data_IF_468241238291
#
_entry.id   IF_468241238291
#
_cell.length_a   1.000
_cell.length_b   1.000
_cell.length_c   1.000
_cell.angle_alpha   90.00
_cell.angle_beta   90.00
_cell.angle_gamma   90.00
#
_symmetry.space_group_name_H-M   'P 1'
#
loop_
_entity.id
_entity.type
_entity.pdbx_description
1 polymer ?
#
# COMPACT_ATOMS: atom_id res chain seq x y z
N UNK A 1 92.94 -30.59 3.22
CA UNK A 1 92.13 -30.00 4.35
C UNK A 1 90.99 -29.87 3.77
N UNK A 2 89.56 -30.54 4.01
CA UNK A 2 88.41 -30.05 3.85
C UNK A 2 88.15 -28.78 4.77
N UNK A 3 86.94 -28.01 3.53
CA UNK A 3 85.50 -27.51 4.33
C UNK A 3 85.30 -26.58 3.67
N UNK A 4 84.27 -26.65 2.21
CA UNK A 4 82.65 -26.33 2.70
C UNK A 4 82.16 -24.83 2.20
N UNK A 5 81.70 -24.62 1.40
CA UNK A 5 81.06 -23.30 1.10
C UNK A 5 79.52 -24.01 1.36
N UNK A 6 78.67 -23.43 2.38
CA UNK A 6 77.24 -23.38 2.26
C UNK A 6 76.36 -23.01 1.31
N UNK A 7 75.29 -23.99 0.68
CA UNK A 7 74.62 -23.75 -0.13
C UNK A 7 72.92 -23.74 0.54
N UNK A 8 73.00 -22.21 0.79
CA UNK A 8 71.22 -21.88 1.96
C UNK A 8 70.63 -21.80 0.35
N UNK A 9 69.35 -23.30 0.28
CA UNK A 9 68.37 -23.76 -0.32
C UNK A 9 66.97 -22.47 0.59
N UNK A 10 66.81 -21.67 0.20
CA UNK A 10 65.28 -21.03 0.39
C UNK A 10 64.51 -21.70 -0.27
N UNK A 11 63.85 -22.56 -0.20
CA UNK A 11 62.42 -23.18 -0.45
C UNK A 11 61.69 -22.05 -0.50
N UNK A 12 61.29 -21.22 -1.53
CA UNK A 12 59.72 -20.66 -1.81
C UNK A 12 58.47 -21.74 -1.54
N UNK A 13 58.21 -21.73 -0.27
CA UNK A 13 56.76 -22.39 0.41
C UNK A 13 56.11 -21.13 -0.13
N UNK A 14 55.05 -21.49 -1.60
CA UNK A 14 53.73 -20.74 -1.97
C UNK A 14 52.51 -20.95 -0.86
N UNK A 15 52.97 -20.09 0.02
CA UNK A 15 51.08 -20.69 1.24
C UNK A 15 50.20 -20.11 0.75
N UNK A 16 49.37 -20.99 0.22
CA UNK A 16 48.22 -20.09 -0.07
C UNK A 16 47.26 -19.76 1.13
N UNK A 17 47.25 -18.70 1.15
CA UNK A 17 47.09 -17.77 2.14
C UNK A 17 45.34 -18.01 1.91
N UNK A 18 44.94 -17.51 3.28
CA UNK A 18 43.01 -17.83 3.51
C UNK A 18 42.03 -17.41 3.08
N UNK A 19 42.35 -16.68 1.76
CA UNK A 19 41.63 -16.35 1.22
C UNK A 19 40.20 -16.35 0.84
N UNK A 20 39.54 -18.15 0.60
CA UNK A 20 38.83 -18.20 0.21
C UNK A 20 37.88 -17.99 0.84
N UNK A 21 37.90 -18.31 1.78
CA UNK A 21 37.04 -18.06 3.71
C UNK A 21 36.27 -16.75 4.00
N UNK A 22 37.20 -15.71 3.24
CA UNK A 22 36.54 -13.88 3.53
C UNK A 22 35.35 -13.90 2.29
N UNK A 23 35.61 -14.94 1.43
CA UNK A 23 34.72 -14.48 0.17
C UNK A 23 33.25 -15.29 0.24
N UNK A 24 33.29 -15.99 0.37
CA UNK A 24 31.93 -16.96 0.85
C UNK A 24 30.68 -15.77 1.92
N UNK A 25 31.25 -15.31 2.86
CA UNK A 25 30.79 -14.74 3.73
C UNK A 25 30.05 -13.44 3.14
N UNK A 26 31.06 -12.32 2.22
CA UNK A 26 30.36 -11.30 1.63
C UNK A 26 29.13 -11.47 0.24
N UNK A 27 28.96 -12.75 0.27
CA UNK A 27 27.66 -13.08 -0.81
C UNK A 27 26.63 -13.64 -0.26
N UNK A 28 26.64 -14.29 1.46
CA UNK A 28 25.73 -14.19 2.12
C UNK A 28 24.81 -13.36 2.67
N UNK A 29 25.65 -11.25 2.91
CA UNK A 29 24.86 -10.66 3.58
C UNK A 29 23.61 -9.67 2.80
N UNK A 30 23.39 -10.24 0.95
CA UNK A 30 23.31 -9.58 -0.08
C UNK A 30 21.72 -9.36 0.14
N UNK A 31 21.05 -10.57 0.35
CA UNK A 31 19.45 -11.31 0.32
C UNK A 31 18.80 -11.42 1.69
N UNK A 32 18.66 -10.17 2.53
CA UNK A 32 17.75 -10.14 3.54
C UNK A 32 16.56 -9.25 3.18
N UNK A 33 15.92 -9.62 1.90
CA UNK A 33 14.96 -8.82 1.52
C UNK A 33 13.68 -8.67 2.77
N UNK A 34 13.57 -7.42 3.36
CA UNK A 34 13.14 -7.44 4.48
C UNK A 34 11.53 -6.48 3.77
N UNK A 35 10.39 -6.91 4.24
CA UNK A 35 9.37 -6.23 3.73
C UNK A 35 9.22 -5.07 4.88
N UNK A 36 8.80 -3.98 4.02
CA UNK A 36 8.71 -2.69 4.50
C UNK A 36 7.39 -2.51 4.36
N UNK A 37 6.80 -1.50 5.62
CA UNK A 37 5.42 -0.83 5.72
C UNK A 37 5.73 0.60 5.39
N UNK A 38 4.44 0.71 4.36
CA UNK A 38 4.51 1.97 3.84
C UNK A 38 3.25 2.77 3.95
N UNK A 39 2.59 3.40 4.60
CA UNK A 39 1.12 4.50 5.27
C UNK A 39 1.42 5.89 4.26
N UNK A 40 0.14 5.49 3.80
CA UNK A 40 -0.15 6.55 2.70
C UNK A 40 -1.57 7.23 2.99
N UNK A 41 -1.99 8.26 3.77
CA UNK A 41 -3.01 8.80 3.74
C UNK A 41 -3.64 9.86 2.71
N UNK A 42 -5.05 9.21 2.76
CA UNK A 42 -5.89 9.54 1.29
C UNK A 42 -5.18 10.67 0.66
N UNK A 43 -5.41 10.87 -0.72
CA UNK A 43 -5.73 11.75 -1.81
C UNK A 43 -7.03 12.83 -1.22
N UNK A 44 -8.11 11.72 -1.09
CA UNK A 44 -9.48 12.82 -1.39
C UNK A 44 -10.28 11.29 -0.81
N UNK A 45 -11.57 11.51 -0.44
CA UNK A 45 -12.31 11.20 0.43
C UNK A 45 -13.84 11.73 0.00
N UNK A 46 -15.06 10.67 0.01
CA UNK A 46 -16.28 11.16 -0.37
C UNK A 46 -17.62 10.40 -0.27
N UNK A 47 -18.75 11.09 -1.00
CA UNK A 47 -19.62 9.75 -1.33
C UNK A 47 -20.53 10.62 -2.46
N UNK A 48 -21.26 8.92 -3.41
CA UNK A 48 -22.39 9.86 -3.95
C UNK A 48 -23.28 9.18 -3.28
N UNK A 49 -24.58 10.46 -3.51
CA UNK A 49 -25.91 9.10 -3.22
C UNK A 49 -26.40 9.15 -4.51
N UNK A 50 -27.69 8.20 -4.35
CA UNK A 50 -28.19 7.19 -5.26
C UNK A 50 -29.01 8.34 -6.49
N UNK A 51 -29.24 9.54 -6.10
CA UNK A 51 -29.54 10.77 -6.62
C UNK A 51 -28.24 10.75 -8.33
N UNK A 52 -27.12 10.42 -7.34
CA UNK A 52 -25.58 10.93 -8.66
C UNK A 52 -25.03 12.16 -7.69
N UNK A 53 -25.67 12.34 -6.51
CA UNK A 53 -25.25 13.83 -5.78
C UNK A 53 -23.94 13.94 -5.04
N UNK A 54 -22.50 14.52 -5.28
CA UNK A 54 -21.74 14.64 -4.63
C UNK A 54 -21.48 16.00 -4.05
N UNK A 55 -21.19 16.23 -2.74
CA UNK A 55 -20.31 17.54 -2.44
C UNK A 55 -19.41 17.75 -2.46
N UNK A 56 -18.43 17.80 -3.49
CA UNK A 56 -16.87 18.37 -2.66
C UNK A 56 -16.32 19.03 -1.55
N UNK A 57 -17.68 20.08 -1.57
CA UNK A 57 -16.72 20.82 -0.09
C UNK A 57 -16.76 19.85 1.27
N UNK A 58 -17.72 18.22 1.12
CA UNK A 58 -18.34 17.96 2.39
C UNK A 58 -17.17 16.60 2.44
N UNK A 59 -16.34 16.42 3.62
CA UNK A 59 -15.04 15.61 3.59
C UNK A 59 -15.70 14.22 4.68
N UNK A 60 -16.64 14.05 4.85
CA UNK A 60 -17.36 12.96 5.17
C UNK A 60 -17.41 11.93 4.25
N UNK A 61 -17.30 10.95 4.69
CA UNK A 61 -17.72 9.11 3.79
C UNK A 61 -18.37 8.37 4.12
N UNK A 62 -19.76 8.88 4.28
CA UNK A 62 -20.62 8.02 4.37
C UNK A 62 -21.07 6.62 3.90
N UNK A 63 -21.42 5.64 3.87
CA UNK A 63 -22.30 4.48 3.10
C UNK A 63 -23.45 4.00 3.84
N UNK A 64 -24.17 3.80 3.09
CA UNK A 64 -25.00 3.09 4.00
C UNK A 64 -26.65 3.94 3.41
N UNK A 65 -28.21 3.34 4.53
CA UNK A 65 -29.33 4.45 4.21
C UNK A 65 -29.30 5.28 4.98
N UNK A 66 -29.85 6.35 4.71
CA UNK A 66 -30.17 7.58 5.72
C UNK A 66 -31.35 8.24 5.67
N UNK A 67 -32.20 7.81 5.76
CA UNK A 67 -34.04 8.01 6.10
C UNK A 67 -34.10 10.15 5.71
N UNK A 68 -34.14 10.20 4.52
CA UNK A 68 -34.42 11.66 4.25
C UNK A 68 -33.27 12.70 4.04
N UNK A 69 -31.93 11.95 4.11
CA UNK A 69 -30.64 12.51 3.92
C UNK A 69 -30.46 13.27 5.73
N UNK A 70 -30.45 12.82 6.79
CA UNK A 70 -30.82 13.36 7.92
C UNK A 70 -28.82 13.14 8.53
N UNK A 71 -27.97 12.46 8.14
CA UNK A 71 -26.88 11.68 8.45
C UNK A 71 -26.00 12.54 7.73
N UNK A 72 -25.98 13.60 6.57
CA UNK A 72 -25.06 14.93 6.08
C UNK A 72 -25.96 15.86 6.58
N UNK A 73 -24.82 16.88 7.55
CA UNK A 73 -25.25 17.81 7.84
C UNK A 73 -25.91 19.21 6.90
N UNK A 74 -26.86 19.31 6.73
CA UNK A 74 -27.32 20.65 6.30
C UNK A 74 -28.12 20.19 4.53
N UNK A 75 -28.47 18.35 4.55
CA UNK A 75 -29.43 18.09 3.54
C UNK A 75 -30.54 17.64 4.34
N UNK A 76 -31.74 17.84 3.41
CA UNK A 76 -33.28 17.25 3.86
C UNK A 76 -33.36 16.80 1.97
N UNK A 77 -32.25 16.03 1.72
CA UNK A 77 -32.15 15.99 -0.27
C UNK A 77 -32.84 14.47 -0.38
N UNK A 78 -33.51 13.88 0.28
CA UNK A 78 -34.29 13.00 -0.31
C UNK A 78 -33.67 11.76 -1.04
N UNK A 79 -32.34 11.67 -0.63
CA UNK A 79 -31.16 10.53 -1.02
C UNK A 79 -31.38 9.65 -0.10
N UNK A 80 -31.34 8.45 -0.06
CA UNK A 80 -31.82 7.17 0.64
C UNK A 80 -29.93 6.42 0.84
N UNK A 81 -29.89 6.42 -0.73
CA UNK A 81 -28.34 5.46 -0.49
C UNK A 81 -26.82 6.27 -0.60
N UNK A 82 -26.54 6.45 -0.02
CA UNK A 82 -24.92 6.43 -0.22
C UNK A 82 -24.20 5.38 -0.43
N UNK A 83 -23.10 5.83 -0.94
CA UNK A 83 -21.87 4.77 -1.07
C UNK A 83 -20.54 5.97 -1.43
N UNK A 84 -19.44 5.36 -0.78
CA UNK A 84 -18.20 6.04 -0.83
C UNK A 84 -17.57 5.67 -1.28
N UNK A 85 -15.96 6.57 -1.83
CA UNK A 85 -14.67 6.28 -2.22
C UNK A 85 -13.89 6.94 -1.64
N UNK A 86 -12.85 6.18 -1.90
CA UNK A 86 -11.63 6.59 -0.97
C UNK A 86 -9.99 7.09 -2.45
N UNK A 87 -9.67 7.74 -2.37
CA UNK A 87 -8.07 8.18 -3.47
C UNK A 87 -6.86 8.03 -2.73
N UNK A 88 -6.28 7.51 -3.22
CA UNK A 88 -4.61 7.46 -2.80
C UNK A 88 -3.74 7.64 -3.79
N UNK A 89 -2.66 7.60 -3.61
CA UNK A 89 -1.55 8.58 -4.75
C UNK A 89 -0.40 7.70 -4.29
N UNK A 90 -0.58 6.51 -5.19
CA UNK A 90 0.60 5.26 -5.46
C UNK A 90 2.10 5.63 -5.90
N UNK A 91 2.04 7.21 -6.43
CA UNK A 91 2.96 7.54 -7.18
C UNK A 91 4.78 6.98 -6.68
N UNK A 92 4.66 7.39 -5.08
CA UNK A 92 5.63 7.15 -4.27
C UNK A 92 6.27 5.27 -4.39
N UNK A 93 5.12 4.76 -4.18
CA UNK A 93 5.54 3.40 -4.17
C UNK A 93 6.16 2.56 -4.78
N UNK A 94 7.43 2.26 -4.48
CA UNK A 94 8.73 1.23 -5.06
C UNK A 94 8.51 0.05 -4.63
N UNK A 95 8.71 -1.17 -5.32
CA UNK A 95 9.04 -2.61 -5.17
C UNK A 95 7.13 -3.24 -5.02
N UNK A 96 7.07 -4.60 -5.64
CA UNK A 96 5.94 -5.29 -5.54
C UNK A 96 5.15 -5.11 -4.07
N UNK A 97 3.81 -4.82 -3.98
CA UNK A 97 2.92 -5.29 -3.05
C UNK A 97 2.38 -6.70 -2.67
N UNK A 98 2.61 -7.27 -1.58
CA UNK A 98 2.62 -8.18 -1.13
C UNK A 98 1.31 -8.17 -0.06
N UNK A 99 1.10 -7.25 0.63
CA UNK A 99 -0.08 -7.13 1.94
C UNK A 99 -0.40 -5.30 1.52
N UNK A 100 -2.06 -5.64 1.85
CA UNK A 100 -2.55 -3.70 1.90
C UNK A 100 -3.67 -3.86 3.48
N UNK A 101 -4.12 -2.72 3.75
CA UNK A 101 -5.08 -2.58 4.91
C UNK A 101 -5.45 -1.63 4.45
N UNK A 102 -6.68 -1.34 4.45
CA UNK A 102 -8.23 0.17 4.30
C UNK A 102 -7.76 0.38 5.80
N UNK A 103 -7.21 1.35 6.13
CA UNK A 103 -7.64 1.88 7.55
C UNK A 103 -8.50 2.97 7.28
N UNK A 104 -10.14 2.67 8.21
CA UNK A 104 -10.80 3.92 8.13
C UNK A 104 -11.43 4.24 9.60
N UNK A 105 -11.45 5.68 10.06
CA UNK A 105 -12.15 6.11 11.00
C UNK A 105 -13.14 6.08 11.09
N UNK A 106 -14.25 5.10 12.05
CA UNK A 106 -15.51 5.66 12.57
C UNK A 106 -15.63 6.21 13.63
N UNK A 107 -16.35 7.54 13.68
CA UNK A 107 -16.43 8.49 14.56
C UNK A 107 -17.50 7.53 15.74
N UNK A 108 -16.91 8.45 16.66
CA UNK A 108 -18.25 8.10 17.84
C UNK A 108 -19.07 9.53 18.40
N UNK A 109 -18.42 10.36 17.66
CA UNK A 109 -19.14 12.53 18.12
C UNK A 109 -17.91 12.62 17.67
N UNK A 110 -18.05 13.97 16.83
CA UNK A 110 -17.12 15.12 16.24
C UNK A 110 -17.37 16.36 17.53
N UNK A 111 -16.34 16.99 17.36
CA UNK A 111 -17.00 18.60 17.98
C UNK A 111 -18.23 19.19 17.34
N UNK A 112 -18.06 19.08 15.81
CA UNK A 112 -19.06 19.79 15.06
C UNK A 112 -20.49 18.59 15.74
N UNK A 113 -20.83 17.52 15.82
CA UNK A 113 -21.68 16.74 16.04
C UNK A 113 -21.56 15.61 16.97
N UNK A 114 -21.01 15.82 18.50
CA UNK A 114 -20.85 15.17 19.41
C UNK A 114 -21.91 14.25 20.05
N UNK A 115 -23.01 14.12 19.40
CA UNK A 115 -24.31 12.59 19.47
C UNK A 115 -24.35 12.17 18.23
N UNK A 116 -23.28 12.24 17.49
CA UNK A 116 -23.86 11.33 16.32
C UNK A 116 -22.47 10.67 16.20
N UNK A 117 -22.66 9.22 15.51
CA UNK A 117 -21.65 8.35 15.47
C UNK A 117 -21.88 7.58 13.85
N UNK A 118 -20.56 7.46 13.83
CA UNK A 118 -20.26 6.75 12.62
C UNK A 118 -21.31 5.36 12.18
N UNK A 119 -20.86 4.69 13.08
CA UNK A 119 -22.27 3.40 12.65
C UNK A 119 -23.69 3.56 13.54
N UNK A 120 -24.52 3.49 12.21
CA UNK A 120 -25.87 2.73 13.59
C UNK A 120 -26.65 2.16 12.57
N UNK A 121 -27.57 1.04 13.04
CA UNK A 121 -28.47 -0.35 12.67
C UNK A 121 -29.37 -0.38 13.52
N UNK A 122 -30.39 -0.66 13.62
CA UNK A 122 -31.50 -1.27 14.04
C UNK A 122 -31.08 -2.77 14.00
N UNK A 123 -30.65 -3.33 13.01
CA UNK A 123 -30.16 -4.85 13.12
C UNK A 123 -28.85 -5.32 13.74
N UNK A 124 -28.30 -4.02 14.13
CA UNK A 124 -27.05 -4.15 15.28
C UNK A 124 -25.60 -4.52 14.62
N UNK A 125 -25.72 -4.87 12.84
CA UNK A 125 -24.43 -5.51 12.12
C UNK A 125 -24.83 -5.25 10.55
N UNK A 126 -23.90 -4.38 10.37
CA UNK A 126 -24.22 -4.27 8.48
C UNK A 126 -22.58 -4.82 8.22
N UNK A 127 -22.75 -5.50 6.98
CA UNK A 127 -22.16 -6.28 5.96
C UNK A 127 -21.47 -5.27 5.13
N UNK A 128 -20.68 -3.99 5.35
CA UNK A 128 -19.58 -3.27 4.72
C UNK A 128 -18.55 -3.64 3.14
N UNK A 129 -18.57 -3.58 2.06
CA UNK A 129 -17.84 -4.20 1.10
C UNK A 129 -17.08 -3.25 0.25
N UNK A 130 -16.04 -3.36 0.17
CA UNK A 130 -15.22 -2.35 -0.61
C UNK A 130 -14.75 -2.83 -1.70
N UNK A 131 -14.79 -2.28 -3.14
CA UNK A 131 -14.82 -2.69 -4.42
C UNK A 131 -13.68 -2.10 -5.20
N UNK A 132 -13.32 -2.40 -6.29
CA UNK A 132 -12.99 -1.79 -7.37
C UNK A 132 -13.76 -0.87 -7.81
N UNK A 133 -13.06 0.40 -8.09
CA UNK A 133 -13.95 1.50 -9.05
C UNK A 133 -13.43 1.66 -10.65
N UNK A 134 -14.19 1.65 -11.32
CA UNK A 134 -14.21 2.10 -12.83
C UNK A 134 -14.41 3.69 -13.47
N UNK A 135 -14.88 4.22 -12.68
CA UNK A 135 -15.23 5.55 -12.92
C UNK A 135 -13.96 6.18 -12.93
N UNK A 136 -13.83 7.25 -13.86
CA UNK A 136 -12.51 7.87 -13.86
C UNK A 136 -12.17 8.75 -12.79
N UNK A 137 -11.12 8.97 -11.80
CA UNK A 137 -11.22 9.20 -10.81
C UNK A 137 -10.93 10.76 -10.53
N UNK A 138 -10.84 11.53 -11.76
CA UNK A 138 -11.29 12.33 -12.05
C UNK A 138 -12.62 13.38 -12.09
N UNK A 139 -13.88 12.38 -12.39
CA UNK A 139 -14.77 12.79 -12.68
C UNK A 139 -15.04 12.43 -10.68
N UNK A 140 -14.80 11.24 -10.39
CA UNK A 140 -15.03 11.45 -9.22
C UNK A 140 -14.56 12.49 -8.09
N UNK A 141 -13.38 12.79 -8.32
CA UNK A 141 -13.27 14.15 -7.63
C UNK A 141 -13.63 15.39 -7.83
N UNK A 142 -14.21 15.52 -8.84
CA UNK A 142 -14.83 16.86 -9.56
C UNK A 142 -16.59 16.52 -9.46
N UNK A 143 -16.98 15.80 -8.60
CA UNK A 143 -18.46 15.95 -8.34
C UNK A 143 -19.34 15.71 -10.03
N UNK A 144 -18.95 15.16 -10.80
CA UNK A 144 -19.43 15.04 -12.03
C UNK A 144 -19.16 13.23 -12.68
N UNK A 145 -19.53 12.58 -11.79
CA UNK A 145 -19.77 11.08 -11.53
C UNK A 145 -21.05 10.80 -12.31
N UNK A 146 -21.87 11.24 -11.17
CA UNK A 146 -23.84 11.30 -10.96
C UNK A 146 -23.96 9.75 -10.84
N UNK A 147 -25.23 9.47 -10.91
CA UNK A 147 -25.64 7.84 -10.86
C UNK A 147 -24.82 6.85 -11.30
N UNK A 148 -23.91 7.24 -12.16
CA UNK A 148 -23.20 5.88 -12.98
C UNK A 148 -21.70 5.84 -11.74
N UNK A 149 -21.39 6.76 -11.13
CA UNK A 149 -20.36 7.10 -9.96
C UNK A 149 -20.97 6.06 -8.79
N UNK A 150 -22.40 6.38 -8.49
CA UNK A 150 -22.68 5.73 -7.14
C UNK A 150 -22.82 4.24 -7.53
N UNK A 151 -23.50 3.60 -8.83
CA UNK A 151 -23.44 2.42 -9.18
C UNK A 151 -22.38 1.51 -9.36
N UNK A 152 -21.32 2.10 -9.88
CA UNK A 152 -19.62 1.76 -9.56
C UNK A 152 -19.07 0.99 -8.55
N UNK A 153 -19.41 2.63 -7.39
CA UNK A 153 -18.43 2.66 -5.91
C UNK A 153 -19.16 1.36 -5.31
N UNK A 154 -20.55 0.46 -5.67
CA UNK A 154 -20.45 -1.16 -4.78
C UNK A 154 -20.95 -2.06 -5.86
N UNK A 155 -20.53 -1.89 -7.20
CA UNK A 155 -20.52 -3.22 -7.88
C UNK A 155 -19.60 -3.76 -9.01
N UNK A 156 -18.53 -3.07 -8.65
CA UNK A 156 -16.89 -3.74 -9.06
C UNK A 156 -16.46 -4.76 -7.98
N UNK A 157 -15.53 -5.63 -8.77
CA UNK A 157 -14.54 -6.51 -7.77
C UNK A 157 -14.22 -6.17 -6.84
N UNK A 158 -14.95 -7.21 -5.61
CA UNK A 158 -14.42 -7.35 -4.05
C UNK A 158 -13.29 -7.50 -4.00
N UNK A 159 -12.66 -6.38 -3.64
CA UNK A 159 -11.05 -6.38 -2.69
C UNK A 159 -11.65 -6.83 -1.08
N UNK A 160 -12.57 -6.38 -0.52
CA UNK A 160 -12.33 -6.86 1.00
C UNK A 160 -14.22 -6.96 1.50
N UNK A 161 -14.35 -7.14 2.29
CA UNK A 161 -15.55 -7.12 3.26
C UNK A 161 -15.06 -7.30 4.60
N UNK A 162 -16.35 -6.56 5.51
CA UNK A 162 -15.91 -6.23 6.70
C UNK A 162 -17.27 -6.14 7.58
N UNK A 163 -17.61 -6.83 8.72
CA UNK A 163 -19.01 -6.42 9.56
C UNK A 163 -18.86 -5.57 10.38
N UNK A 164 -19.39 -4.35 10.40
CA UNK A 164 -19.68 -3.33 11.18
C UNK A 164 -20.25 -3.69 12.02
N UNK A 165 -20.61 -3.22 13.39
CA UNK A 165 -21.48 -3.23 14.62
C UNK A 165 -20.98 -1.83 15.97
N UNK A 166 -21.79 -1.67 16.31
CA UNK A 166 -21.43 -0.43 17.19
C UNK A 166 -19.56 -0.10 17.99
N UNK A 167 -19.05 -1.29 18.19
CA UNK A 167 -17.83 -1.51 18.33
C UNK A 167 -16.98 -0.97 17.56
N UNK A 168 -17.41 -0.51 16.48
CA UNK A 168 -16.30 0.22 15.29
C UNK A 168 -16.28 1.81 16.12
N UNK A 169 -17.52 2.53 16.34
CA UNK A 169 -17.87 3.72 16.96
C UNK A 169 -16.59 3.74 17.42
N UNK A 170 -15.45 5.49 17.52
CA UNK A 170 -14.62 5.82 18.08
C UNK A 170 -13.22 4.81 17.34
N UNK A 171 -13.90 4.13 16.65
CA UNK A 171 -11.79 3.56 16.38
C UNK A 171 -11.98 3.57 15.40
N UNK A 172 -9.91 3.26 14.51
CA UNK A 172 -9.84 2.73 13.41
C UNK A 172 -10.01 1.53 12.41
N UNK A 173 -11.32 1.00 11.81
CA UNK A 173 -11.12 -0.16 11.21
C UNK A 173 -10.29 -0.41 10.52
N UNK A 174 -9.94 -1.44 10.56
CA UNK A 174 -8.37 -1.82 9.58
C UNK A 174 -9.04 -3.02 8.95
N UNK A 175 -9.55 -3.31 7.38
CA UNK A 175 -9.87 -3.91 6.43
C UNK A 175 -8.66 -4.42 5.74
N UNK A 176 -8.30 -5.97 6.06
CA UNK A 176 -7.45 -6.36 4.96
C UNK A 176 -7.96 -6.57 3.87
N UNK A 177 -6.82 -6.24 2.60
CA UNK A 177 -7.32 -6.35 1.29
C UNK A 177 -7.01 -7.74 1.24
N UNK A 178 -8.04 -8.30 -0.01
CA UNK A 178 -7.57 -9.52 -0.81
C UNK A 178 -7.05 -9.67 -2.02
N UNK A 179 -6.07 -10.84 -2.71
CA UNK A 179 -5.18 -11.34 -3.26
C UNK A 179 -5.46 -10.08 -5.16
N UNK A 180 -7.38 -10.03 -5.07
CA UNK A 180 -7.66 -9.22 -5.91
C UNK A 180 -7.25 -7.62 -6.13
N UNK A 181 -7.40 -7.29 -4.59
CA UNK A 181 -6.72 -5.62 -4.55
C UNK A 181 -5.37 -5.65 -4.59
N UNK A 182 -4.58 -6.34 -4.33
CA UNK A 182 -3.03 -6.57 -4.23
C UNK A 182 -2.74 -6.94 -5.72
N UNK A 183 -3.33 -7.37 -7.03
CA UNK A 183 -3.41 -8.02 -8.18
C UNK A 183 -3.20 -6.31 -8.74
N UNK A 184 -4.82 -5.47 -8.43
CA UNK A 184 -4.73 -4.20 -8.68
C UNK A 184 -3.53 -3.01 -8.34
N UNK A 185 -3.80 -2.83 -6.93
CA UNK A 185 -2.75 -1.92 -6.74
C UNK A 185 -0.98 -2.07 -7.25
N UNK A 186 -0.67 -3.28 -7.03
CA UNK A 186 0.03 -3.59 -8.16
C UNK A 186 0.67 -3.37 -9.95
N UNK A 187 -0.72 -3.06 -10.33
CA UNK A 187 -0.91 -2.68 -11.38
C UNK A 187 -1.24 -1.24 -11.31
N UNK A 188 -1.47 -0.13 -10.75
CA UNK A 188 -1.78 0.90 -10.39
C UNK A 188 -0.13 1.38 -10.30
N UNK A 189 -0.10 2.92 -11.14
CA UNK A 189 1.44 3.65 -10.65
C UNK A 189 1.13 5.06 -10.38
N UNK A 190 0.04 5.45 -9.56
CA UNK A 190 -0.29 6.78 -9.51
C UNK A 190 -1.77 6.57 -8.65
N UNK A 191 -2.75 7.66 -9.09
CA UNK A 191 -4.25 7.85 -8.37
C UNK A 191 -4.78 6.25 -8.47
N UNK A 192 -4.84 5.96 -7.46
CA UNK A 192 -6.04 4.79 -7.23
C UNK A 192 -7.07 4.72 -6.62
N UNK A 193 -8.07 4.45 -7.12
CA UNK A 193 -9.23 4.61 -6.14
C UNK A 193 -10.45 3.15 -5.79
N UNK A 194 -10.57 3.29 -4.13
CA UNK A 194 -11.76 2.57 -3.73
C UNK A 194 -13.21 2.81 -3.61
N UNK A 195 -14.30 1.80 -4.17
CA UNK A 195 -15.52 1.99 -3.83
C UNK A 195 -15.52 1.20 -2.28
N UNK A 196 -16.97 1.86 -1.21
CA UNK A 196 -17.41 0.98 -0.63
C UNK A 196 -18.66 1.49 -0.60
N UNK A 197 -19.59 0.23 0.05
CA UNK A 197 -20.91 0.20 0.14
C UNK A 197 -21.44 -0.70 1.00
N UNK A 198 -22.43 -0.75 1.63
CA UNK A 198 -23.27 -1.62 2.69
C UNK A 198 -23.77 -2.42 1.39
N UNK A 199 -24.02 -3.89 2.03
CA UNK A 199 -24.66 -5.15 1.45
C UNK A 199 -25.83 -5.59 1.53
N UNK A 200 -26.06 -5.29 3.70
CA UNK A 200 -27.08 -5.75 3.94
C UNK A 200 -27.88 -5.10 4.40
N UNK A 201 -27.83 -3.74 3.60
CA UNK A 201 -29.48 -2.62 3.77
C UNK A 201 -30.64 -3.05 3.76
N UNK A 202 -31.96 -2.90 4.78
CA UNK A 202 -33.15 -3.64 4.78
C UNK A 202 -34.47 -2.91 3.81
N UNK A 203 -33.64 -2.01 3.24
CA UNK A 203 -34.65 -1.38 2.04
C UNK A 203 -35.68 -0.37 2.89
N UNK A 204 -36.26 -0.24 3.99
CA UNK A 204 -37.01 0.31 4.69
C UNK A 204 -36.47 1.85 5.08
N UNK A 205 -37.05 3.21 5.11
CA UNK A 205 -36.99 4.86 5.53
C UNK A 205 -36.28 4.42 7.32
N UNK A 206 -35.09 3.50 7.19
CA UNK A 206 -34.63 3.73 8.32
C UNK A 206 -32.87 4.34 8.41
N UNK A 207 -32.23 4.31 9.44
CA UNK A 207 -31.18 4.78 9.68
C UNK A 207 -30.14 3.08 9.32
N UNK A 208 -29.11 2.91 8.41
CA UNK A 208 -28.45 1.42 8.01
C UNK A 208 -27.07 2.48 8.04
N UNK A 209 -26.14 3.34 8.45
CA UNK A 209 -25.11 4.34 8.35
C UNK A 209 -23.39 3.49 8.90
N UNK A 210 -22.66 3.55 8.03
CA UNK A 210 -21.18 3.48 8.73
C UNK A 210 -20.44 4.72 8.08
N UNK A 211 -19.27 5.17 8.49
CA UNK A 211 -18.61 6.33 8.67
C UNK A 211 -19.63 7.52 8.66
N UNK A 212 -20.82 7.69 8.78
CA UNK A 212 -21.49 8.89 9.11
C UNK A 212 -20.95 9.64 9.90
N UNK A 213 -21.01 11.01 9.74
CA UNK A 213 -20.13 12.43 10.47
C UNK A 213 -18.80 11.98 10.60
N UNK A 214 -18.07 11.65 9.91
CA UNK A 214 -16.50 11.36 9.73
C UNK A 214 -15.49 12.60 9.39
N UNK A 215 -16.38 13.50 9.29
CA UNK A 215 -15.75 15.12 8.79
C UNK A 215 -14.95 16.04 9.42
N UNK A 216 -13.98 15.31 9.84
CA UNK A 216 -12.51 15.66 10.78
C UNK A 216 -11.86 16.68 9.87
N UNK A 217 -12.61 16.40 8.64
CA UNK A 217 -11.25 17.33 7.55
C UNK A 217 -9.54 16.95 7.40
N UNK A 218 -9.35 16.12 8.87
CA UNK A 218 -7.82 15.11 8.18
C UNK A 218 -7.88 13.75 7.64
N UNK A 219 -7.13 13.98 6.32
CA UNK A 219 -6.65 12.76 5.27
C UNK A 219 -6.08 11.94 6.08
N UNK A 220 -5.49 11.86 7.21
CA UNK A 220 -5.20 10.58 8.10
C UNK A 220 -6.14 9.79 8.72
N UNK A 221 -7.60 10.18 9.08
CA UNK A 221 -8.30 9.34 8.98
C UNK A 221 -8.81 8.52 8.16
N UNK A 222 -8.11 8.77 7.13
CA UNK A 222 -8.11 7.16 6.16
C UNK A 222 -7.21 7.13 5.24
N UNK A 223 -6.43 6.12 5.59
CA UNK A 223 -4.98 5.32 5.00
C UNK A 223 -5.11 4.29 4.67
N UNK A 224 -3.95 3.86 3.82
CA UNK A 224 -3.97 2.77 3.00
C UNK A 224 -2.15 2.45 3.31
N UNK A 225 -2.42 1.54 4.28
CA UNK A 225 -1.37 0.63 4.72
C UNK A 225 -0.53 -0.65 3.73
N UNK A 226 0.73 -0.71 3.56
CA UNK A 226 1.23 -1.50 1.77
C UNK A 226 2.80 -2.09 2.79
N UNK A 227 2.49 -3.36 2.86
CA UNK A 227 3.41 -4.04 3.03
C UNK A 227 4.29 -4.48 1.74
N UNK A 228 5.46 -3.32 1.07
CA UNK A 228 5.88 -3.48 -0.20
C UNK A 228 7.52 -4.54 0.44
N UNK A 229 8.20 -5.67 -0.90
CA UNK A 229 9.11 -5.50 -0.83
C UNK A 229 9.98 -5.16 -1.22
N UNK A 230 11.35 -4.20 -0.73
CA UNK A 230 11.90 -3.65 -1.93
C UNK A 230 13.14 -4.22 -2.60
N UNK A 231 13.56 -3.87 -3.69
CA UNK A 231 13.85 -4.19 -4.78
C UNK A 231 15.52 -4.85 -4.21
N UNK A 232 15.77 -5.97 -4.42
CA UNK A 232 17.13 -6.49 -4.08
C UNK A 232 18.24 -5.27 -4.28
N UNK A 233 19.21 -4.86 -3.59
CA UNK A 233 20.06 -4.29 -4.02
C UNK A 233 21.42 -4.77 -4.83
N UNK A 234 20.24 -5.23 -6.17
CA UNK A 234 20.87 -5.22 -7.19
C UNK A 234 21.97 -4.72 -7.72
N UNK A 235 22.17 -3.53 -7.27
CA UNK A 235 23.23 -2.49 -7.06
C UNK A 235 24.58 -2.92 -6.76
N UNK A 236 24.71 -3.32 -5.59
CA UNK A 236 25.05 -3.90 -4.88
C UNK A 236 26.08 -5.37 -4.95
N UNK A 237 24.86 -6.16 -5.61
CA UNK A 237 26.14 -7.07 -6.63
C UNK A 237 26.39 -7.17 -8.11
N UNK A 238 26.23 -5.76 -8.36
CA UNK A 238 26.89 -5.69 -9.77
C UNK A 238 27.91 -5.37 -9.31
N UNK A 239 27.94 -3.91 -8.28
CA UNK A 239 29.44 -3.33 -7.96
C UNK A 239 30.26 -4.57 -7.92
N UNK A 240 29.48 -5.32 -6.92
CA UNK A 240 30.64 -6.46 -6.30
C UNK A 240 31.09 -7.49 -7.31
N UNK A 241 29.93 -8.21 -8.17
CA UNK A 241 30.19 -8.43 -9.90
C UNK A 241 31.66 -7.88 -10.49
N UNK A 242 31.47 -5.98 -10.74
CA UNK A 242 32.58 -5.73 -11.20
C UNK A 242 33.77 -5.81 -10.24
N UNK A 243 33.96 -5.62 -8.83
CA UNK A 243 34.91 -5.42 -8.33
C UNK A 243 35.63 -7.20 -8.73
N UNK A 244 34.74 -7.80 -8.61
CA UNK A 244 35.34 -9.23 -8.58
C UNK A 244 36.19 -9.59 -10.02
N UNK A 245 34.97 -9.33 -11.20
CA UNK A 245 35.86 -8.65 -12.44
C UNK A 245 37.35 -8.03 -12.59
N UNK A 246 37.11 -6.86 -11.92
CA UNK A 246 38.40 -6.15 -11.99
C UNK A 246 40.00 -7.02 -11.24
N UNK A 247 39.32 -7.51 -10.26
CA UNK A 247 40.60 -8.42 -9.44
C UNK A 247 40.82 -9.63 -10.49
N UNK A 248 40.14 -10.29 -10.99
CA UNK A 248 40.49 -11.29 -11.96
C UNK A 248 41.25 -11.13 -13.67
N UNK A 249 41.00 -9.28 -13.31
CA UNK A 249 41.79 -9.01 -14.53
C UNK A 249 43.26 -8.72 -14.32
N UNK A 250 43.52 -8.04 -13.10
CA UNK A 250 45.02 -7.76 -12.70
C UNK A 250 45.40 -9.16 -12.02
N UNK A 251 45.14 -10.41 -12.02
CA UNK A 251 45.88 -11.52 -12.15
C UNK A 251 46.68 -11.91 -13.29
N UNK A 252 46.48 -11.69 -14.59
CA UNK A 252 47.79 -11.46 -15.79
C UNK A 252 48.78 -11.13 -15.80
N UNK A 253 49.64 -12.04 -15.23
CA UNK A 253 51.22 -11.91 -14.88
C UNK A 253 51.61 -11.82 -16.60
N UNK A 254 52.63 -10.54 -16.76
CA UNK A 254 53.17 -10.61 -17.70
C UNK A 254 53.98 -11.09 -18.09
N UNK A 255 53.82 -12.08 -19.38
CA UNK A 255 54.97 -12.61 -19.78
C UNK A 255 56.30 -12.41 -20.82
N UNK A 256 57.30 -12.79 -19.51
CA UNK A 256 58.64 -12.35 -19.35
C UNK A 256 58.68 -12.42 -21.10
N UNK A 257 59.24 -10.84 -21.52
CA UNK A 257 60.11 -11.27 -22.90
C UNK A 257 61.22 -11.79 -23.01
N UNK A 258 61.43 -12.89 -23.38
CA UNK A 258 63.05 -13.77 -23.77
C UNK A 258 63.31 -12.83 -24.76
N UNK A 259 64.85 -11.94 -24.09
CA UNK A 259 65.54 -11.26 -24.44
C UNK A 259 66.30 -12.15 -24.98
N UNK A 260 66.56 -12.12 -26.26
CA UNK A 260 67.01 -12.78 -27.44
C UNK A 260 68.43 -12.28 -28.14
N UNK A 261 69.56 -12.23 -27.20
CA UNK A 261 71.18 -11.44 -27.20
C UNK A 261 71.65 -12.01 -29.00
N UNK A 262 71.87 -11.56 -29.52
CA UNK A 262 73.09 -12.32 -30.55
C UNK A 262 73.86 -10.56 -30.82
#
# INVERSE_FOLDING_TARGET
MQRTRSDQRRGHQAGAGPWPLVLAALLVCASAQHAAAVTIDATDRGWYGDDGTHNTSILNYLAGDCDGGTCVAGSNTGIDEFRNFFVFDLSGVTGPITAATLILHNTDGTTQFPNNVGFFSDTGSETYLVSEVSTAIASLLAGTGGMAAFGDLGSGTSYASFTATSAANGTFVEIALNSAAIAALNQASGLFAFGGSITTLNGFPDEETLFAFSDSGLLSDTQLELTVVPEPSTALLLAAAIALLGALRTRRTPIPLIHRDR
#
